data_IF_310648623101
#
_entry.id   IF_310648623101
#
_cell.length_a   1.000
_cell.length_b   1.000
_cell.length_c   1.000
_cell.angle_alpha   90.00
_cell.angle_beta   90.00
_cell.angle_gamma   90.00
#
_symmetry.space_group_name_H-M   'P 1'
#
loop_
_entity.id
_entity.type
_entity.pdbx_description
1 polymer ?
#
# COMPACT_ATOMS: atom_id res chain seq x y z
N UNK A 1 -17.52 18.90 2.31
CA UNK A 1 -16.90 18.54 0.57
C UNK A 1 -16.44 17.16 0.72
N UNK A 2 -16.60 16.23 0.11
CA UNK A 2 -16.46 15.27 -0.08
C UNK A 2 -15.01 14.93 -0.66
N UNK A 3 -14.10 14.79 0.36
CA UNK A 3 -12.71 14.34 0.14
C UNK A 3 -12.49 13.09 -0.77
N UNK A 4 -12.81 13.20 -2.29
CA UNK A 4 -12.34 12.43 -3.23
C UNK A 4 -11.10 11.40 -2.85
N UNK A 5 -11.03 10.33 -2.96
CA UNK A 5 -9.87 9.73 -2.44
C UNK A 5 -9.88 8.72 -4.02
N UNK A 6 -8.56 8.33 -4.98
CA UNK A 6 -8.65 7.51 -5.62
C UNK A 6 -7.45 6.32 -5.43
N UNK A 7 -7.77 4.78 -5.87
CA UNK A 7 -6.14 4.58 -5.78
C UNK A 7 -5.46 4.51 -6.65
N UNK A 8 -3.97 4.65 -7.00
CA UNK A 8 -3.58 5.12 -8.04
C UNK A 8 -2.70 3.65 -7.91
N UNK A 9 -1.61 3.82 -9.13
CA UNK A 9 -0.26 2.70 -9.06
C UNK A 9 0.63 3.49 -8.63
N UNK A 10 1.80 2.88 -7.93
CA UNK A 10 3.05 3.43 -7.70
C UNK A 10 4.27 3.65 -8.74
N UNK A 11 4.12 5.32 -8.79
CA UNK A 11 5.13 5.30 -9.78
C UNK A 11 5.84 6.53 -9.29
N UNK A 12 7.03 7.00 -9.94
CA UNK A 12 8.03 7.75 -9.41
C UNK A 12 7.54 9.06 -9.38
N UNK A 13 6.44 9.75 -9.70
CA UNK A 13 6.07 11.06 -9.71
C UNK A 13 5.64 11.48 -8.30
N UNK A 14 5.25 10.43 -7.43
CA UNK A 14 5.13 10.52 -6.03
C UNK A 14 6.44 10.29 -4.96
N UNK A 15 7.00 10.57 -5.72
CA UNK A 15 8.66 9.88 -4.61
C UNK A 15 8.61 10.32 -3.52
N UNK A 16 8.76 11.73 -3.42
CA UNK A 16 8.86 12.71 -2.32
C UNK A 16 7.36 12.07 -1.11
N UNK A 17 6.36 12.35 -1.86
CA UNK A 17 5.08 12.01 -0.91
C UNK A 17 5.09 10.61 -0.65
N UNK A 18 5.57 10.01 -1.05
CA UNK A 18 5.67 8.49 -0.67
C UNK A 18 6.87 8.79 0.38
N UNK A 19 7.76 9.14 0.51
CA UNK A 19 8.81 8.78 1.31
C UNK A 19 8.63 9.76 2.50
N UNK A 20 7.96 10.89 2.37
CA UNK A 20 7.43 11.74 3.39
C UNK A 20 6.24 10.81 4.15
N UNK A 21 5.87 10.43 3.83
CA UNK A 21 4.39 9.48 4.21
C UNK A 21 5.15 8.31 5.36
N UNK A 22 5.64 7.76 4.43
CA UNK A 22 6.77 6.49 5.43
C UNK A 22 7.51 7.13 6.31
N UNK A 23 8.31 7.91 6.54
CA UNK A 23 8.41 8.97 7.37
C UNK A 23 8.37 9.07 8.35
N UNK A 24 6.96 9.73 8.57
CA UNK A 24 5.74 9.84 9.60
C UNK A 24 5.41 8.40 9.79
N UNK A 25 5.35 7.08 9.04
CA UNK A 25 4.84 6.09 9.65
C UNK A 25 6.15 5.85 11.37
N UNK A 26 7.18 6.08 10.31
CA UNK A 26 8.68 5.40 11.30
C UNK A 26 8.49 6.51 12.37
N UNK A 27 8.68 7.53 12.49
CA UNK A 27 8.48 8.46 13.42
C UNK A 27 7.38 8.14 14.52
N UNK A 28 5.96 7.47 14.29
CA UNK A 28 5.04 7.58 15.05
C UNK A 28 5.84 6.17 16.03
N UNK A 29 6.67 5.31 15.62
CA UNK A 29 6.85 3.75 16.21
C UNK A 29 6.29 2.70 16.12
N UNK A 30 5.67 3.18 15.32
CA UNK A 30 4.01 1.86 14.73
C UNK A 30 4.85 1.19 13.88
N UNK A 31 3.98 -0.52 13.70
CA UNK A 31 4.11 -1.55 12.43
C UNK A 31 4.01 -0.66 11.60
N UNK A 32 4.72 -0.52 10.15
CA UNK A 32 5.12 -0.55 8.68
C UNK A 32 4.17 -1.52 8.59
N UNK A 33 2.80 -1.48 7.94
CA UNK A 33 1.78 -2.18 7.72
C UNK A 33 1.06 -1.50 6.62
N UNK A 34 0.64 -2.12 5.06
CA UNK A 34 1.26 -3.28 5.02
C UNK A 34 2.42 -3.66 4.48
N UNK A 35 3.38 -4.95 3.99
CA UNK A 35 4.35 -5.38 4.16
C UNK A 35 4.79 -4.38 2.86
N UNK A 36 4.67 -3.65 1.80
CA UNK A 36 4.82 -2.82 0.78
C UNK A 36 5.99 -1.76 1.49
N UNK A 37 5.08 -1.21 2.22
CA UNK A 37 5.96 0.06 3.44
C UNK A 37 7.00 -0.51 4.02
N UNK A 38 7.70 -1.65 4.48
CA UNK A 38 8.56 -2.06 4.41
C UNK A 38 10.00 -2.57 3.18
N UNK A 39 9.59 -2.25 2.54
CA UNK A 39 10.46 -2.49 1.24
C UNK A 39 11.55 -0.86 1.18
N UNK A 40 12.88 -1.23 1.13
CA UNK A 40 14.11 -0.24 0.95
C UNK A 40 13.80 1.04 -0.09
N UNK A 41 13.33 1.61 0.12
CA UNK A 41 13.11 2.88 -0.72
C UNK A 41 14.20 3.57 -0.67
N UNK A 42 15.19 3.68 -0.61
CA UNK A 42 16.85 4.45 -0.96
C UNK A 42 17.00 4.59 -2.43
N UNK A 43 16.37 3.34 -3.27
CA UNK A 43 16.65 3.26 -4.77
C UNK A 43 14.73 2.96 -4.76
N UNK A 44 14.41 4.35 -5.14
CA UNK A 44 13.01 4.39 -5.49
C UNK A 44 13.09 3.80 -6.56
N UNK A 45 13.66 3.89 -8.00
CA UNK A 45 13.45 3.47 -8.84
C UNK A 45 12.99 1.69 -9.00
N UNK A 46 14.52 1.04 -8.18
CA UNK A 46 14.13 -0.77 -7.89
C UNK A 46 13.08 -0.52 -7.05
N UNK A 47 12.55 -0.11 -6.11
CA UNK A 47 11.14 -0.54 -5.39
C UNK A 47 10.07 -0.49 -6.23
N UNK A 48 9.89 0.66 -7.10
CA UNK A 48 8.78 0.58 -7.92
C UNK A 48 9.36 -0.41 -8.74
N UNK A 49 10.15 -0.93 -9.87
CA UNK A 49 10.12 -2.20 -10.73
C UNK A 49 10.32 -3.44 -9.93
N UNK A 50 10.68 -3.21 -8.41
CA UNK A 50 9.86 -4.39 -7.61
C UNK A 50 8.48 -4.91 -7.21
N UNK A 51 7.76 -3.85 -7.15
CA UNK A 51 6.26 -3.44 -7.60
C UNK A 51 5.22 -3.82 -8.54
N UNK A 52 6.36 -3.93 -9.38
CA UNK A 52 5.89 -4.23 -11.09
C UNK A 52 5.76 -5.84 -11.64
N UNK A 53 7.20 -5.96 -10.86
CA UNK A 53 7.30 -7.45 -10.94
C UNK A 53 6.52 -8.11 -10.20
N UNK A 54 6.43 -8.05 -8.85
CA UNK A 54 5.42 -8.90 -7.92
C UNK A 54 3.77 -8.72 -8.27
N UNK A 55 3.31 -7.61 -9.17
CA UNK A 55 2.08 -8.04 -9.72
C UNK A 55 1.72 -8.78 -11.24
N UNK A 56 2.86 -9.08 -11.66
CA UNK A 56 3.21 -9.82 -12.90
C UNK A 56 3.53 -11.24 -12.53
N UNK A 57 4.29 -11.36 -11.81
CA UNK A 57 4.88 -12.80 -11.39
C UNK A 57 3.88 -13.41 -10.87
N UNK A 58 3.55 -14.81 -11.80
CA UNK A 58 2.52 -15.62 -11.96
C UNK A 58 3.28 -16.71 -11.38
N UNK A 59 4.58 -16.87 -11.25
CA UNK A 59 5.76 -17.94 -10.56
C UNK A 59 5.98 -17.92 -9.23
N UNK A 60 5.82 -17.25 -8.50
CA UNK A 60 6.27 -16.83 -7.40
C UNK A 60 6.22 -18.29 -6.18
N UNK A 61 7.34 -18.70 -5.96
CA UNK A 61 7.50 -19.28 -4.92
C UNK A 61 5.94 -20.28 -4.20
N UNK A 62 6.12 -21.20 -3.66
CA UNK A 62 5.09 -21.46 -2.98
C UNK A 62 4.46 -20.62 -1.64
N UNK A 63 5.47 -20.18 -1.23
CA UNK A 63 4.91 -19.11 0.13
C UNK A 63 5.17 -17.91 -0.40
N UNK A 64 5.12 -17.28 -1.53
CA UNK A 64 5.52 -16.01 -2.23
C UNK A 64 4.11 -15.86 -3.01
N UNK A 65 3.09 -14.43 -2.35
CA UNK A 65 1.61 -13.95 -3.29
C UNK A 65 2.06 -13.26 -4.37
N UNK A 66 1.67 -13.16 -5.36
CA UNK A 66 0.92 -12.49 -6.22
C UNK A 66 0.38 -11.47 -5.81
N UNK A 67 0.78 -10.08 -5.93
CA UNK A 67 0.09 -8.79 -5.32
C UNK A 67 0.10 -7.38 -6.49
N UNK A 68 -0.97 -6.90 -6.33
CA UNK A 68 -0.75 -5.71 -7.15
C UNK A 68 -0.90 -4.04 -5.75
N UNK A 69 0.17 -3.69 -5.81
CA UNK A 69 0.11 -2.36 -4.65
C UNK A 69 -0.34 -1.55 -5.13
N UNK A 70 -1.62 -0.88 -4.50
CA UNK A 70 -2.07 0.69 -5.11
C UNK A 70 -1.79 1.74 -3.96
N UNK A 71 -1.60 3.04 -3.87
CA UNK A 71 -1.21 3.89 -3.10
C UNK A 71 -2.79 4.39 -3.07
N UNK A 72 -3.21 5.09 -1.84
CA UNK A 72 -4.31 6.05 -1.90
C UNK A 72 -3.86 7.15 -2.08
N UNK A 73 -4.31 7.97 -2.55
CA UNK A 73 -4.53 9.47 -2.62
C UNK A 73 -5.55 10.33 -2.85
N UNK A 74 -5.68 12.03 -2.17
CA UNK A 74 -6.31 12.86 -2.63
C UNK A 74 -6.34 13.25 -3.47
N UNK A 75 -7.52 14.58 -4.06
CA UNK A 75 -7.14 15.18 -5.24
C UNK A 75 -5.64 16.05 -5.16
N UNK A 76 -5.11 16.60 -4.30
CA UNK A 76 -4.12 17.71 -3.96
C UNK A 76 -2.73 16.47 -3.83
N UNK A 77 -2.30 15.08 -4.63
CA UNK A 77 -1.33 14.33 -4.85
C UNK A 77 -1.09 13.50 -3.59
N UNK A 78 -1.65 13.92 -2.51
CA UNK A 78 -1.16 13.82 -0.89
C UNK A 78 -1.88 12.16 -0.70
N UNK A 79 -0.26 11.62 -0.36
CA UNK A 79 -0.56 10.15 -0.32
C UNK A 79 -0.94 9.59 1.51
N UNK A 80 -2.27 9.07 1.69
CA UNK A 80 -2.92 9.11 2.57
C UNK A 80 -2.99 7.14 3.15
N UNK A 81 -2.23 6.16 2.20
CA UNK A 81 -2.12 5.01 2.51
C UNK A 81 -1.85 4.29 1.44
N UNK A 82 -1.94 2.98 1.83
CA UNK A 82 -1.20 2.31 1.16
C UNK A 82 -2.03 0.41 0.67
N UNK A 83 -2.43 0.17 0.00
CA UNK A 83 -3.61 -1.09 -0.20
C UNK A 83 -2.88 -2.26 -1.14
N UNK A 84 -2.71 -3.24 -0.45
CA UNK A 84 -2.09 -4.73 -1.41
C UNK A 84 -3.53 -5.41 -1.68
N UNK A 85 -3.82 -5.70 -2.51
CA UNK A 85 -4.39 -6.77 -3.38
C UNK A 85 -3.78 -7.59 -3.81
N UNK A 86 -3.84 -9.11 -3.06
CA UNK A 86 -3.46 -10.20 -3.17
C UNK A 86 -4.35 -11.13 -4.12
N UNK A 87 -3.77 -11.49 -5.40
CA UNK A 87 -4.65 -12.01 -6.65
C UNK A 87 -5.12 -13.72 -5.95
N UNK A 88 -3.91 -14.27 -5.33
CA UNK A 88 -4.02 -15.57 -4.63
C UNK A 88 -3.73 -15.70 -2.92
N UNK A 89 -3.85 -16.60 -1.81
CA UNK A 89 -3.53 -16.70 -1.12
C UNK A 89 -2.70 -18.00 -0.74
N UNK A 90 -1.84 -17.82 0.32
CA UNK A 90 -1.18 -18.91 0.41
C UNK A 90 -1.89 -19.80 2.22
N UNK A 91 -1.70 -20.90 2.73
CA UNK A 91 -1.69 -21.31 3.92
C UNK A 91 -2.07 -20.60 4.78
N UNK A 92 -1.03 -19.48 5.02
CA UNK A 92 -1.04 -18.33 6.26
C UNK A 92 -2.09 -17.31 6.05
N UNK A 93 -2.11 -16.96 4.89
CA UNK A 93 -2.84 -15.77 4.46
C UNK A 93 -4.70 -16.05 4.44
N UNK A 94 -5.14 -17.39 4.23
CA UNK A 94 -6.11 -18.16 4.37
C UNK A 94 -6.63 -17.88 5.73
N UNK A 95 -5.86 -17.99 7.03
CA UNK A 95 -6.10 -18.09 7.92
C UNK A 95 -6.07 -16.74 8.63
N UNK A 96 -5.13 -15.81 8.43
CA UNK A 96 -4.43 -14.57 9.01
C UNK A 96 -4.42 -13.26 7.66
N UNK A 97 -5.21 -12.86 7.54
CA UNK A 97 -4.40 -11.51 6.28
C UNK A 97 -5.47 -11.34 4.95
N UNK A 98 -5.87 -12.58 4.45
CA UNK A 98 -6.83 -12.47 3.52
C UNK A 98 -6.22 -11.87 2.24
N UNK A 99 -7.40 -11.52 1.34
CA UNK A 99 -7.10 -10.66 0.31
C UNK A 99 -6.32 -9.50 0.09
N UNK A 100 -6.70 -8.90 1.00
CA UNK A 100 -7.23 -7.24 1.03
C UNK A 100 -5.63 -6.84 2.45
N UNK A 101 -4.91 -6.60 2.29
CA UNK A 101 -4.38 -5.46 3.28
C UNK A 101 -4.23 -4.13 2.81
N UNK A 102 -4.12 -3.26 4.08
CA UNK A 102 -4.19 -1.89 3.84
C UNK A 102 -3.75 -1.50 5.12
N UNK A 103 -3.34 -0.13 4.77
CA UNK A 103 -2.51 1.01 5.63
C UNK A 103 -2.86 1.90 6.14
N UNK A 104 -3.12 2.94 6.76
CA UNK A 104 -3.53 4.83 6.60
C UNK A 104 -2.79 5.73 7.03
N UNK A 105 -1.99 6.30 6.55
CA UNK A 105 -0.95 7.48 7.42
C UNK A 105 -1.06 7.60 8.56
N UNK A 106 -0.75 7.44 9.20
CA UNK A 106 -0.74 7.95 11.13
C UNK A 106 -1.65 9.27 11.34
N UNK A 107 -1.37 10.24 10.13
CA UNK A 107 -2.02 12.00 10.52
C UNK A 107 -3.64 11.35 9.98
N UNK A 108 -3.77 10.85 8.84
CA UNK A 108 -4.92 10.36 8.18
C UNK A 108 -5.95 9.56 9.21
N UNK A 109 -5.57 8.89 9.73
CA UNK A 109 -6.45 7.60 10.75
C UNK A 109 -7.92 8.07 10.93
N UNK A 110 -7.86 9.63 11.66
CA UNK A 110 -8.91 10.00 11.95
C UNK A 110 -10.14 10.88 11.06
N UNK A 111 -9.62 10.97 9.65
CA UNK A 111 -10.58 10.96 8.53
C UNK A 111 -11.94 10.04 7.97
N UNK A 112 -12.81 10.25 8.64
CA UNK A 112 -14.05 9.33 8.21
C UNK A 112 -14.30 8.66 7.31
N UNK A 113 -13.34 8.27 5.89
CA UNK A 113 -14.18 8.17 4.72
C UNK A 113 -13.03 6.96 4.41
N UNK A 114 -12.76 5.80 5.02
CA UNK A 114 -11.98 4.65 4.45
C UNK A 114 -13.21 3.50 5.02
N UNK A 115 -14.19 3.50 5.85
CA UNK A 115 -15.47 2.93 6.31
C UNK A 115 -16.16 3.02 4.96
N UNK A 116 -16.49 3.83 4.02
CA UNK A 116 -17.44 3.80 3.03
C UNK A 116 -16.67 2.48 2.27
N UNK A 117 -15.76 2.46 1.67
CA UNK A 117 -15.23 1.52 0.46
C UNK A 117 -15.45 0.01 1.12
N UNK A 118 -16.07 -0.16 1.98
CA UNK A 118 -16.73 -2.13 2.66
C UNK A 118 -18.16 -1.90 1.97
N UNK A 119 -19.08 -1.10 1.68
CA UNK A 119 -20.50 -1.02 0.99
C UNK A 119 -21.13 -1.08 0.21
N UNK A 120 -20.06 -1.65 -0.82
CA UNK A 120 -20.96 -1.49 -2.37
C UNK A 120 -21.12 -3.24 -2.72
#
# INVERSE_FOLDING_TARGET
MKNNVTLIEPSFQYKDEYLDMVSEWKNSGEKLIPWALRFDSTNFQSMIDELTRLRNDTDLEENKVNRSTFWLANQDRRLLGVVNIRHRLNNNLLHIGGHIGYGVRPSERRIRTILDLQKQ
#
